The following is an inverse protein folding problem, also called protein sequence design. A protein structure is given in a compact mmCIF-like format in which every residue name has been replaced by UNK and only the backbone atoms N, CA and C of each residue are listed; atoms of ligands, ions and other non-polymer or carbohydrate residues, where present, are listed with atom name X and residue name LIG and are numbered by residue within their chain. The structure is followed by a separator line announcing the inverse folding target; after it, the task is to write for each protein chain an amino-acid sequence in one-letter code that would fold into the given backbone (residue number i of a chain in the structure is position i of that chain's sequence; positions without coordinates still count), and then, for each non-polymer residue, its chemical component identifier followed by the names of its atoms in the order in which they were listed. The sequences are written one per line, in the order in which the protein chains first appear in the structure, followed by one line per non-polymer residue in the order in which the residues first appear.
data_IF_639100293104
#
_entry.id   IF_639100293104
#
_cell.length_a   1.000
_cell.length_b   1.000
_cell.length_c   1.000
_cell.angle_alpha   90.00
_cell.angle_beta   90.00
_cell.angle_gamma   90.00
#
_symmetry.space_group_name_H-M   'P 1'
#
loop_
_entity.id
_entity.type
_entity.pdbx_description
1 polymer ?
#
# COMPACT_ATOMS: atom_id res chain seq x y z
N UNK A 1 -6.20 18.79 -27.65
CA UNK A 1 -5.06 17.57 -26.54
C UNK A 1 -5.10 18.44 -25.23
N UNK A 2 -5.62 17.32 -24.53
CA UNK A 2 -5.67 17.47 -23.05
C UNK A 2 -4.27 17.24 -22.55
N UNK A 3 -3.24 17.39 -22.27
CA UNK A 3 -2.31 16.81 -21.32
C UNK A 3 -2.80 16.38 -19.84
N UNK A 4 -2.99 15.08 -19.82
CA UNK A 4 -3.24 14.79 -18.09
C UNK A 4 -1.64 15.11 -17.70
N UNK A 5 -1.75 16.48 -16.92
CA UNK A 5 -1.16 16.49 -15.85
C UNK A 5 -0.54 15.07 -14.87
N UNK A 6 0.77 14.38 -15.23
CA UNK A 6 0.98 13.46 -14.36
C UNK A 6 1.60 14.17 -12.80
N UNK A 7 0.62 13.75 -12.42
CA UNK A 7 0.69 14.15 -10.82
C UNK A 7 1.22 12.92 -10.36
N UNK A 8 2.48 12.73 -10.40
CA UNK A 8 3.29 12.16 -9.89
C UNK A 8 2.99 12.26 -8.46
N UNK A 9 2.59 10.90 -8.35
CA UNK A 9 2.41 10.33 -6.74
C UNK A 9 4.07 10.38 -5.74
N UNK A 10 3.99 12.02 -4.89
CA UNK A 10 4.86 12.05 -4.54
C UNK A 10 5.04 10.46 -3.04
N UNK A 11 5.54 9.92 -3.81
CA UNK A 11 5.84 8.56 -3.19
C UNK A 11 6.98 9.16 -1.87
N UNK A 12 6.83 9.36 -0.62
CA UNK A 12 7.78 10.27 -0.16
C UNK A 12 8.30 8.72 0.40
N UNK A 13 9.59 8.58 -0.13
CA UNK A 13 10.21 7.61 0.73
C UNK A 13 10.33 7.90 1.79
N UNK A 14 9.81 7.40 3.03
CA UNK A 14 10.60 7.65 4.16
C UNK A 14 11.50 6.67 4.52
N UNK A 15 12.61 6.83 4.34
CA UNK A 15 14.13 6.25 4.68
C UNK A 15 14.30 6.60 6.18
N UNK A 16 13.48 5.24 7.02
CA UNK A 16 14.25 5.39 7.99
C UNK A 16 15.79 4.47 7.75
N UNK A 17 16.78 4.82 7.78
CA UNK A 17 18.18 4.37 7.99
C UNK A 17 18.31 4.07 9.88
N UNK A 18 17.62 2.70 9.82
CA UNK A 18 17.91 2.67 11.24
C UNK A 18 19.29 1.37 11.39
N UNK A 19 20.34 2.51 10.93
CA UNK A 19 21.60 1.40 11.60
C UNK A 19 21.63 1.13 13.37
N UNK A 20 21.13 -0.13 13.18
CA UNK A 20 21.36 -0.92 14.41
C UNK A 20 22.32 -1.87 14.18
N UNK A 21 23.48 -1.89 14.60
CA UNK A 21 24.68 -2.50 15.34
C UNK A 21 24.48 -3.95 16.05
N UNK A 22 24.44 -4.89 15.39
CA UNK A 22 24.08 -6.42 15.76
C UNK A 22 25.18 -6.90 16.79
N UNK A 23 25.47 -6.36 17.78
CA UNK A 23 26.23 -7.13 18.72
C UNK A 23 25.59 -9.17 18.78
N UNK A 24 26.26 -9.69 18.33
CA UNK A 24 26.79 -10.89 18.23
C UNK A 24 26.40 -11.71 19.88
N UNK A 25 25.18 -11.90 20.09
CA UNK A 25 24.94 -12.43 21.40
C UNK A 25 25.02 -14.10 21.78
N UNK A 26 26.53 -15.14 21.17
CA UNK A 26 25.74 -16.40 21.65
C UNK A 26 24.84 -16.70 22.72
N UNK A 27 23.87 -17.20 22.43
CA UNK A 27 22.78 -17.88 23.42
C UNK A 27 22.74 -19.23 22.95
N UNK A 28 23.44 -20.26 23.62
CA UNK A 28 23.30 -21.83 23.43
C UNK A 28 22.12 -21.83 23.83
N UNK A 29 20.31 -22.08 23.20
CA UNK A 29 19.04 -22.58 23.33
C UNK A 29 18.73 -23.00 22.17
N UNK A 30 17.98 -23.88 22.12
CA UNK A 30 17.23 -24.77 21.04
C UNK A 30 15.88 -23.86 20.82
N UNK A 31 16.29 -22.62 20.34
CA UNK A 31 15.32 -21.99 20.01
C UNK A 31 14.82 -22.45 18.31
N UNK A 32 13.82 -22.89 17.66
CA UNK A 32 13.33 -23.52 16.92
C UNK A 32 13.05 -22.04 16.27
N UNK A 33 13.73 -21.97 15.85
CA UNK A 33 13.88 -20.59 14.61
C UNK A 33 12.76 -20.70 13.45
N UNK A 34 11.78 -20.03 13.70
CA UNK A 34 10.82 -19.94 12.86
C UNK A 34 11.22 -20.32 11.12
N UNK A 35 10.46 -20.89 10.10
CA UNK A 35 11.83 -20.28 8.79
C UNK A 35 11.33 -19.32 8.10
N UNK A 36 12.64 -19.31 7.56
CA UNK A 36 12.55 -17.34 7.14
C UNK A 36 11.34 -17.25 6.33
N UNK A 37 11.03 -17.78 5.54
CA UNK A 37 10.11 -17.39 4.66
C UNK A 37 8.15 -16.82 6.05
N UNK A 38 8.37 -17.48 6.71
CA UNK A 38 7.13 -17.21 8.06
C UNK A 38 7.50 -15.90 8.32
N UNK A 39 8.79 -15.59 9.06
CA UNK A 39 9.03 -14.36 9.47
C UNK A 39 9.38 -13.22 8.26
N UNK A 40 9.19 -13.43 6.59
CA UNK A 40 9.05 -12.71 5.74
C UNK A 40 7.91 -12.05 5.49
N UNK A 41 7.08 -13.01 5.26
CA UNK A 41 5.33 -12.99 6.04
C UNK A 41 4.35 -12.54 6.56
N UNK A 42 4.87 -12.71 8.16
CA UNK A 42 4.87 -11.34 9.46
C UNK A 42 5.31 -10.39 8.86
N UNK A 43 6.20 -10.30 8.60
CA UNK A 43 7.35 -8.58 8.31
C UNK A 43 6.45 -7.93 7.35
N UNK A 44 6.11 -8.50 6.24
CA UNK A 44 5.30 -8.17 4.84
C UNK A 44 3.84 -7.91 5.85
N UNK A 45 2.68 -8.65 6.23
CA UNK A 45 1.77 -8.63 6.84
C UNK A 45 2.02 -7.12 7.98
N UNK A 46 2.85 -6.78 8.77
CA UNK A 46 3.16 -5.58 9.16
C UNK A 46 3.45 -4.58 8.42
N UNK A 47 4.05 -4.53 7.55
CA UNK A 47 4.11 -3.72 6.52
C UNK A 47 3.36 -2.98 5.94
N UNK A 48 2.39 -3.83 5.60
CA UNK A 48 1.15 -3.49 4.72
C UNK A 48 -0.06 -2.61 5.55
N UNK A 49 -0.31 -3.03 6.73
CA UNK A 49 -0.73 -2.27 7.88
C UNK A 49 -0.37 -0.91 8.15
N UNK A 50 0.94 -0.94 8.15
CA UNK A 50 1.99 0.40 8.76
C UNK A 50 1.32 1.44 7.57
N UNK A 51 1.39 0.85 6.39
CA UNK A 51 1.40 1.72 4.72
C UNK A 51 -0.48 2.21 4.86
N UNK A 52 -1.13 1.28 5.19
CA UNK A 52 -2.65 1.93 5.19
C UNK A 52 -2.92 2.50 6.82
N UNK A 53 -1.94 2.97 7.61
CA UNK A 53 -2.47 3.90 8.77
C UNK A 53 -1.87 5.23 8.02
N UNK A 54 -0.72 5.40 6.69
CA UNK A 54 -0.66 6.45 6.74
C UNK A 54 -1.20 7.20 5.70
N UNK A 55 -1.82 6.18 4.85
CA UNK A 55 -2.47 6.50 3.24
C UNK A 55 -3.16 5.58 2.85
N UNK A 56 -4.25 6.01 1.96
CA UNK A 56 -5.00 4.83 0.84
C UNK A 56 -3.72 4.33 -0.35
N UNK A 57 -4.22 2.68 0.51
CA UNK A 57 -4.06 2.11 -1.43
C UNK A 57 -4.87 1.69 -1.91
N UNK A 58 -5.10 1.07 -3.03
CA UNK A 58 -5.06 -0.22 -3.88
C UNK A 58 -4.37 -1.72 -3.39
N UNK A 59 -5.25 -2.51 -3.72
CA UNK A 59 -4.43 -3.59 -3.27
C UNK A 59 -3.11 -4.19 -4.41
N UNK A 60 -3.60 -3.77 -5.27
CA UNK A 60 -2.29 -4.52 -6.43
C UNK A 60 -1.22 -3.04 -5.69
N UNK A 61 -1.48 -1.76 -5.46
CA UNK A 61 -0.22 -0.81 -5.75
C UNK A 61 -0.29 -0.90 -4.18
N UNK A 62 -0.50 -1.60 -3.05
CA UNK A 62 0.64 -2.09 -1.83
C UNK A 62 1.09 -3.09 -2.34
N UNK A 63 0.67 -4.04 -3.37
CA UNK A 63 1.44 -5.05 -3.15
C UNK A 63 2.81 -4.41 -4.05
N UNK A 64 2.93 -3.72 -5.17
CA UNK A 64 3.93 -3.39 -5.72
C UNK A 64 4.65 -2.32 -4.96
N UNK A 65 4.47 -1.49 -3.61
CA UNK A 65 5.31 -0.55 -2.53
C UNK A 65 5.47 -1.81 -1.80
N UNK A 66 5.18 -3.11 -1.86
CA UNK A 66 6.01 -4.15 -0.45
C UNK A 66 7.37 -4.60 -1.82
N UNK A 67 6.50 -4.78 -2.93
CA UNK A 67 7.71 -5.35 -3.78
C UNK A 67 8.65 -4.45 -3.88
N UNK A 68 8.64 -3.53 -4.09
CA UNK A 68 9.84 -2.04 -4.32
C UNK A 68 10.58 -2.15 -2.59
N UNK A 69 10.04 -2.54 -1.85
CA UNK A 69 10.89 -2.47 -0.14
C UNK A 69 11.40 -4.12 -0.47
N UNK A 70 11.52 -4.43 -1.10
CA UNK A 70 12.07 -5.82 -1.71
C UNK A 70 11.87 -7.27 -0.96
N UNK A 71 10.57 -7.44 -0.76
CA UNK A 71 9.48 -8.11 -0.35
C UNK A 71 9.34 -9.34 -1.77
N UNK A 72 9.66 -10.31 -1.64
CA UNK A 72 9.06 -11.20 -2.61
C UNK A 72 7.09 -11.06 -3.46
N UNK A 73 7.08 -11.78 -4.15
CA UNK A 73 5.85 -11.36 -4.91
C UNK A 73 5.14 -11.71 -3.94
N UNK A 74 5.28 -13.16 -3.60
CA UNK A 74 4.60 -14.42 -2.91
C UNK A 74 4.24 -13.59 -1.28
N UNK A 75 5.73 -13.11 -0.77
CA UNK A 75 5.30 -12.51 0.66
C UNK A 75 4.63 -11.05 1.01
N UNK A 76 4.75 -10.35 -0.66
CA UNK A 76 3.83 -8.76 -0.54
C UNK A 76 1.81 -9.33 -0.78
N UNK A 77 2.00 -10.43 -1.55
CA UNK A 77 0.76 -10.50 -2.22
C UNK A 77 0.11 -11.43 -0.57
N UNK A 78 0.77 -12.11 0.02
CA UNK A 78 0.65 -12.40 1.57
C UNK A 78 0.28 -11.31 2.56
N UNK A 79 1.03 -10.57 2.59
CA UNK A 79 1.25 -9.97 3.96
C UNK A 79 -0.01 -8.74 3.47
N UNK A 80 -0.25 -8.25 2.00
CA UNK A 80 -1.26 -7.51 1.92
C UNK A 80 -2.77 -7.98 2.04
N UNK A 81 -3.09 -9.65 1.44
CA UNK A 81 -3.99 -10.14 1.88
C UNK A 81 -4.45 -10.53 3.46
N UNK A 82 -3.39 -10.39 4.17
CA UNK A 82 -3.88 -10.91 5.60
C UNK A 82 -3.65 -9.02 6.29
N UNK A 83 -3.62 -7.77 5.28
CA UNK A 83 -4.14 -6.51 6.33
C UNK A 83 -4.97 -6.25 6.80
N UNK A 84 -6.27 -7.37 6.61
CA UNK A 84 -7.47 -6.62 6.92
C UNK A 84 -8.16 -5.25 6.24
N UNK A 85 -7.34 -4.91 5.03
CA UNK A 85 -8.07 -4.12 4.65
C UNK A 85 -9.42 -3.82 4.03
N UNK A 86 -9.81 -3.23 4.12
CA UNK A 86 -11.38 -3.05 2.71
C UNK A 86 -11.17 -2.14 1.92
N UNK A 87 -10.72 -2.51 0.60
CA UNK A 87 -10.50 -1.93 -0.71
C UNK A 87 -11.36 -0.81 -1.26
N UNK A 88 -12.76 -0.95 -0.85
CA UNK A 88 -13.67 -0.16 -1.28
C UNK A 88 -13.46 1.01 -0.24
N UNK A 89 -13.21 0.85 1.03
CA UNK A 89 -13.16 2.07 2.00
C UNK A 89 -11.83 2.64 1.31
N UNK A 90 -10.75 1.61 0.79
CA UNK A 90 -9.48 2.41 0.50
C UNK A 90 -9.26 3.22 -0.68
N UNK A 91 -10.48 3.09 -1.80
CA UNK A 91 -10.97 3.87 -2.69
C UNK A 91 -11.60 4.93 -2.22
N UNK A 92 -12.51 4.89 -1.10
CA UNK A 92 -13.32 6.88 -0.45
C UNK A 92 -11.94 7.11 0.17
N UNK A 93 -11.21 6.77 0.77
CA UNK A 93 -10.13 7.67 1.34
C UNK A 93 -9.24 7.94 -0.13
N UNK A 94 -8.50 7.62 -0.85
CA UNK A 94 -7.90 8.12 -1.99
C UNK A 94 -8.57 8.77 -2.82
N UNK A 95 -9.96 8.77 -2.85
CA UNK A 95 -10.85 9.71 -3.88
C UNK A 95 -10.50 11.31 -2.81
N UNK A 96 -11.02 11.08 -1.53
CA UNK A 96 -10.83 12.02 -0.48
C UNK A 96 -9.40 13.04 -0.75
N UNK A 97 -8.40 12.15 -0.33
CA UNK A 97 -7.02 12.49 -0.20
C UNK A 97 -6.75 13.52 -1.97
N UNK A 98 -7.02 12.98 -3.06
CA UNK A 98 -7.24 13.21 -4.48
C UNK A 98 -7.80 15.02 -4.47
N UNK A 99 -9.21 15.17 -4.09
CA UNK A 99 -9.90 15.96 -3.83
C UNK A 99 -9.58 17.40 -3.19
N UNK A 100 -8.53 16.90 -2.36
CA UNK A 100 -7.95 17.47 -1.55
C UNK A 100 -6.66 18.38 -2.26
N UNK A 101 -6.79 18.18 -3.09
CA UNK A 101 -5.10 18.89 -4.12
C UNK A 101 -5.45 19.25 -5.21
N UNK A 102 -6.90 18.48 -5.79
CA UNK A 102 -7.43 19.58 -7.00
C UNK A 102 -8.65 19.01 -7.42
N UNK A 103 -9.60 19.42 -8.17
CA UNK A 103 -10.93 19.16 -8.27
C UNK A 103 -11.26 18.14 -9.54
N UNK A 104 -12.00 17.22 -9.75
CA UNK A 104 -12.35 16.24 -10.68
C UNK A 104 -13.51 16.16 -11.07
N UNK A 105 -13.74 15.87 -12.37
CA UNK A 105 -14.82 14.95 -13.02
C UNK A 105 -15.03 13.36 -12.58
N UNK A 106 -16.62 13.11 -12.28
CA UNK A 106 -16.52 12.11 -11.95
C UNK A 106 -15.92 10.80 -12.74
N UNK A 107 -15.93 11.24 -14.33
CA UNK A 107 -15.06 10.24 -14.96
C UNK A 107 -13.73 10.06 -14.59
N UNK A 108 -13.20 11.43 -14.61
CA UNK A 108 -11.63 12.03 -13.88
C UNK A 108 -10.96 11.14 -12.92
N UNK A 109 -12.21 11.21 -12.00
CA UNK A 109 -11.65 10.85 -10.76
C UNK A 109 -11.83 9.02 -10.65
N UNK A 110 -12.96 8.50 -11.22
CA UNK A 110 -12.90 6.73 -11.48
C UNK A 110 -11.37 6.32 -12.03
N UNK A 111 -11.36 7.21 -13.24
CA UNK A 111 -9.85 6.88 -14.44
C UNK A 111 -8.61 6.67 -13.50
N UNK A 112 -8.72 8.10 -12.30
CA UNK A 112 -7.39 8.06 -11.55
C UNK A 112 -7.38 6.82 -10.41
N UNK A 113 -8.60 6.79 -9.97
CA UNK A 113 -8.34 5.71 -8.76
C UNK A 113 -8.39 4.21 -9.54
N UNK A 114 -8.58 4.18 -10.42
CA UNK A 114 -8.58 2.78 -11.59
C UNK A 114 -6.93 2.78 -11.88
N UNK A 115 -6.51 3.47 -12.33
CA UNK A 115 -4.62 3.89 -12.17
C UNK A 115 -3.81 3.38 -11.71
N UNK A 116 -4.16 3.96 -10.66
CA UNK A 116 -3.87 3.80 -9.15
C UNK A 116 -4.00 1.66 -8.97
N UNK A 117 -5.07 1.28 -9.70
CA UNK A 117 -4.77 0.11 -9.06
C UNK A 117 -6.21 -0.40 -8.57
N UNK A 118 -7.09 0.50 -8.54
CA UNK A 118 -8.52 0.02 -8.04
C UNK A 118 -9.45 -0.44 -8.65
N UNK A 119 -10.33 -1.60 -8.27
CA UNK A 119 -11.32 -2.48 -9.83
C UNK A 119 -12.17 -0.91 -10.25
N UNK A 120 -12.73 -1.98 -11.20
CA UNK A 120 -13.80 -0.62 -11.78
C UNK A 120 -15.06 -0.17 -10.59
N UNK A 121 -15.33 -1.31 -10.22
CA UNK A 121 -16.40 -1.22 -8.49
C UNK A 121 -15.68 -0.83 -7.77
N UNK A 122 -14.49 -0.77 -7.01
CA UNK A 122 -13.96 0.08 -6.33
C UNK A 122 -13.53 1.95 -6.68
N UNK A 123 -13.42 1.78 -7.76
CA UNK A 123 -12.92 3.25 -8.24
C UNK A 123 -15.06 3.89 -8.76
N UNK A 124 -15.60 3.03 -8.64
CA UNK A 124 -16.84 4.06 -8.59
C UNK A 124 -17.30 4.36 -7.65
N UNK A 125 -17.46 3.11 -6.36
CA UNK A 125 -17.92 2.98 -4.71
C UNK A 125 -17.26 4.55 -4.22
N UNK A 126 -15.64 4.23 -4.65
CA UNK A 126 -14.73 5.82 -4.49
C UNK A 126 -15.27 7.01 -4.30
N UNK A 127 -15.46 7.02 -5.69
CA UNK A 127 -16.28 8.29 -7.05
C UNK A 127 -17.61 9.17 -5.86
N UNK A 128 -18.13 7.73 -5.97
CA UNK A 128 -19.66 8.09 -5.02
C UNK A 128 -19.29 8.33 -3.36
N UNK A 129 -18.38 8.10 -3.05
CA UNK A 129 -18.81 7.98 -1.31
C UNK A 129 -18.23 9.78 -1.02
N UNK A 130 -17.74 10.68 -2.16
CA UNK A 130 -16.91 11.90 -2.91
C UNK A 130 -18.18 13.06 -2.69
N UNK A 131 -19.12 12.06 -3.29
CA UNK A 131 -20.16 12.91 -4.18
C UNK A 131 -20.16 13.39 -5.12
N UNK A 132 -19.55 12.55 -6.16
CA UNK A 132 -19.59 12.22 -7.49
C UNK A 132 -19.99 11.62 -8.34
#
# INVERSE_FOLDING_TARGET
MKRIALVAALVGAVVFASAGSVTSAHASGSVTAAPASSISRAQAVRKAKQYLAFQAFSRTGLIKQLKYEGFSTSDATYGVSRSGANWYAQAAKKAKQYLRFQAFSRTGLIQQLEYEGFTPSQALYGARAVGL
#
